data_IF_308485922226
#
_entry.id   IF_308485922226
#
_cell.length_a   1.000
_cell.length_b   1.000
_cell.length_c   1.000
_cell.angle_alpha   90.00
_cell.angle_beta   90.00
_cell.angle_gamma   90.00
#
_symmetry.space_group_name_H-M   'P 1'
#
loop_
_entity.id
_entity.type
_entity.pdbx_description
1 polymer ?
#
# COMPACT_ATOMS: atom_id res chain seq x y z
N UNK A 1 14.12 -8.20 0.03
CA UNK A 1 13.03 -7.92 1.06
C UNK A 1 12.06 -8.13 0.13
N UNK A 2 11.29 -8.98 0.52
CA UNK A 2 9.89 -9.24 -0.89
C UNK A 2 9.14 -8.32 0.14
N UNK A 3 7.67 -7.85 -0.53
CA UNK A 3 6.36 -7.57 0.24
C UNK A 3 6.40 -7.90 1.07
N UNK A 4 5.75 -9.02 1.16
CA UNK A 4 5.50 -9.97 2.39
C UNK A 4 6.31 -10.03 3.32
N UNK A 5 7.88 -10.01 3.16
CA UNK A 5 9.02 -9.83 4.47
C UNK A 5 8.32 -8.59 4.26
N UNK A 6 8.16 -7.42 4.30
CA UNK A 6 7.90 -5.66 4.65
C UNK A 6 6.87 -5.51 5.14
N UNK A 7 5.72 -6.77 5.23
CA UNK A 7 4.12 -6.29 6.06
C UNK A 7 4.38 -7.31 7.16
N UNK A 8 5.56 -7.94 7.25
CA UNK A 8 5.62 -8.86 8.47
C UNK A 8 6.37 -7.98 9.69
N UNK A 9 7.26 -7.44 8.89
CA UNK A 9 8.60 -6.62 9.94
C UNK A 9 7.72 -5.24 10.43
N UNK A 10 6.62 -4.95 9.32
CA UNK A 10 5.60 -4.04 9.74
C UNK A 10 4.71 -4.01 10.84
N UNK A 11 3.90 -5.23 10.83
CA UNK A 11 2.79 -5.69 11.82
C UNK A 11 3.98 -5.92 13.16
N UNK A 12 4.99 -6.68 13.35
CA UNK A 12 5.64 -6.62 14.28
C UNK A 12 5.76 -5.43 15.50
N UNK A 13 6.47 -4.30 14.29
CA UNK A 13 6.59 -2.84 15.21
C UNK A 13 5.39 -2.31 15.81
N UNK A 14 4.63 -2.68 14.58
CA UNK A 14 2.71 -2.22 14.98
C UNK A 14 2.28 -2.39 15.98
N UNK A 15 3.21 -3.88 16.53
CA UNK A 15 1.97 -4.47 17.55
C UNK A 15 2.64 -3.76 18.99
N UNK A 16 4.28 -3.97 18.90
CA UNK A 16 4.80 -3.50 20.24
C UNK A 16 4.42 -1.57 20.26
N UNK A 17 4.67 -0.91 19.19
CA UNK A 17 4.11 0.24 19.07
C UNK A 17 2.48 0.13 19.80
N UNK A 18 1.43 -0.34 19.50
CA UNK A 18 0.32 -0.38 19.99
C UNK A 18 0.59 -0.64 21.69
N UNK A 19 0.94 -1.99 21.70
CA UNK A 19 0.87 -2.39 23.26
C UNK A 19 1.51 -1.15 24.00
N UNK A 20 2.54 -0.48 23.82
CA UNK A 20 3.19 0.65 24.30
C UNK A 20 2.18 1.86 24.84
N UNK A 21 1.30 2.24 23.87
CA UNK A 21 0.85 3.24 23.54
C UNK A 21 -0.86 3.40 22.95
N UNK A 22 -1.35 1.90 23.77
CA UNK A 22 -2.84 2.10 23.47
C UNK A 22 -3.33 2.23 25.13
N UNK A 23 -2.34 3.20 26.30
CA UNK A 23 -3.01 3.61 27.25
C UNK A 23 -3.54 5.10 26.73
N UNK A 24 -2.70 5.75 25.74
CA UNK A 24 -2.67 7.15 25.41
C UNK A 24 -4.02 7.25 24.47
N UNK A 25 -4.84 6.62 24.32
CA UNK A 25 -6.53 6.51 23.61
C UNK A 25 -6.17 7.13 22.29
N UNK A 26 -5.12 6.89 21.46
CA UNK A 26 -4.26 7.71 20.62
C UNK A 26 -5.26 7.11 19.25
N UNK A 27 -6.49 6.76 19.27
CA UNK A 27 -7.16 5.72 18.06
C UNK A 27 -6.78 6.30 16.70
N UNK A 28 -7.67 8.24 16.61
CA UNK A 28 -7.48 9.30 15.24
C UNK A 28 -5.74 8.91 14.69
N UNK A 29 -4.59 8.66 15.51
CA UNK A 29 -3.36 9.20 15.14
C UNK A 29 -3.16 7.58 14.87
N UNK A 30 -3.35 6.11 15.20
CA UNK A 30 -3.28 5.40 14.93
C UNK A 30 -4.42 5.54 13.10
N UNK A 31 -5.42 5.82 12.96
CA UNK A 31 -6.02 5.68 11.82
C UNK A 31 -5.22 6.49 10.70
N UNK A 32 -5.24 7.45 11.23
CA UNK A 32 -4.22 8.40 9.80
C UNK A 32 -2.93 7.70 9.84
N UNK A 33 -2.24 6.93 10.35
CA UNK A 33 -1.08 6.71 10.69
C UNK A 33 -1.19 5.35 9.33
N UNK A 34 -2.38 4.24 9.77
CA UNK A 34 -2.97 3.02 9.19
C UNK A 34 -3.19 3.24 7.80
N UNK A 35 -3.38 4.55 7.27
CA UNK A 35 -3.78 5.59 6.35
C UNK A 35 -2.47 5.37 5.57
N UNK A 36 -1.40 6.01 6.32
CA UNK A 36 -0.42 6.67 5.41
C UNK A 36 1.00 5.47 4.65
N UNK A 37 0.82 4.20 5.83
CA UNK A 37 1.63 2.77 6.11
C UNK A 37 1.02 2.71 4.58
N UNK A 38 -0.27 2.54 4.38
CA UNK A 38 -1.37 1.78 3.45
C UNK A 38 -1.09 2.26 1.74
N UNK A 39 -0.82 3.66 2.14
CA UNK A 39 -0.67 4.19 0.79
C UNK A 39 1.02 4.27 0.23
N UNK A 40 1.87 4.12 1.15
CA UNK A 40 3.64 3.83 1.09
C UNK A 40 3.69 2.36 0.24
N UNK A 41 2.66 1.19 0.76
CA UNK A 41 2.64 -0.03 0.62
C UNK A 41 2.39 -0.07 -0.91
N UNK A 42 1.18 0.98 -1.36
CA UNK A 42 0.83 0.86 -2.61
C UNK A 42 1.51 1.12 -3.56
N UNK A 43 2.69 2.52 -2.90
CA UNK A 43 3.84 2.75 -3.57
C UNK A 43 4.70 2.30 -4.22
N UNK A 44 4.83 1.37 -3.18
CA UNK A 44 6.57 0.13 -3.35
C UNK A 44 5.74 -0.70 -4.05
N UNK A 45 4.49 -1.24 -4.12
CA UNK A 45 3.75 -2.11 -5.43
C UNK A 45 3.40 -1.90 -6.92
N UNK A 46 3.39 -0.31 -6.94
CA UNK A 46 3.56 0.14 -7.96
C UNK A 46 4.91 0.34 -9.33
N UNK A 47 5.71 0.66 -7.86
CA UNK A 47 6.99 1.19 -8.68
C UNK A 47 7.74 -0.51 -8.61
N UNK A 48 7.46 -1.75 -8.17
CA UNK A 48 7.40 -3.33 -8.71
C UNK A 48 7.01 -3.28 -9.54
N UNK A 49 5.57 -2.98 -9.93
CA UNK A 49 5.30 -2.71 -11.37
C UNK A 49 5.91 -1.80 -12.75
N UNK A 50 6.77 -1.99 -12.68
CA UNK A 50 7.35 -1.08 -13.86
C UNK A 50 6.77 -0.34 -15.07
N UNK A 51 6.64 -1.81 -15.50
CA UNK A 51 6.40 -1.92 -17.36
C UNK A 51 4.29 -1.71 -17.28
N UNK A 52 4.17 -0.74 -18.26
CA UNK A 52 2.37 -0.48 -17.87
C UNK A 52 1.53 -1.63 -19.02
N UNK A 53 2.30 -3.34 -18.65
CA UNK A 53 1.43 -3.73 -19.47
C UNK A 53 1.34 -4.56 -18.46
N UNK A 54 2.13 -4.95 -17.25
CA UNK A 54 2.53 -5.01 -15.96
C UNK A 54 1.58 -4.78 -15.27
N UNK A 55 1.15 -3.14 -15.08
CA UNK A 55 0.49 -2.73 -14.28
C UNK A 55 -1.18 -3.13 -14.49
N UNK A 56 -1.16 -2.47 -15.88
CA UNK A 56 -2.56 -2.53 -16.05
C UNK A 56 -3.10 -4.64 -16.08
N UNK A 57 -2.25 -5.39 -16.37
CA UNK A 57 -2.60 -7.19 -15.97
C UNK A 57 -2.90 -7.21 -14.97
N UNK A 58 -2.31 -6.70 -13.54
CA UNK A 58 -2.27 -6.88 -12.17
C UNK A 58 -3.91 -5.85 -11.66
N UNK A 59 -3.69 -4.85 -12.43
CA UNK A 59 -5.36 -4.38 -12.26
C UNK A 59 -6.41 -4.96 -12.40
N UNK A 60 -6.55 -5.37 -13.67
CA UNK A 60 -7.49 -6.08 -14.45
C UNK A 60 -7.36 -7.37 -13.28
N UNK A 61 -6.69 -7.97 -12.87
CA UNK A 61 -6.61 -9.19 -11.84
C UNK A 61 -7.35 -8.78 -10.12
N UNK A 62 -6.84 -7.39 -9.91
CA UNK A 62 -7.19 -6.66 -9.06
C UNK A 62 -9.16 -6.28 -9.06
N UNK A 63 -9.08 -6.63 -10.25
CA UNK A 63 -11.13 -6.51 -10.74
C UNK A 63 -11.55 -4.85 -11.16
N UNK A 64 -10.25 -3.94 -11.73
CA UNK A 64 -10.59 -2.82 -12.75
C UNK A 64 -11.47 -3.45 -13.63
N UNK A 65 -12.51 -2.68 -13.94
CA UNK A 65 -12.90 -2.67 -15.93
C UNK A 65 -11.95 -2.14 -16.95
N UNK A 66 -11.93 -2.39 -17.90
CA UNK A 66 -10.59 -2.35 -19.14
C UNK A 66 -10.50 -0.38 -19.01
N UNK A 67 -11.36 0.09 -19.39
CA UNK A 67 -11.09 1.93 -18.73
C UNK A 67 -10.36 2.12 -18.16
N UNK A 68 -10.86 1.62 -16.53
CA UNK A 68 -9.86 2.48 -15.10
C UNK A 68 -8.52 1.64 -15.72
N UNK A 69 -8.31 0.65 -15.84
CA UNK A 69 -7.13 -0.08 -15.59
C UNK A 69 -6.25 0.36 -16.74
N UNK A 70 -6.55 0.68 -18.10
CA UNK A 70 -5.78 1.27 -18.96
C UNK A 70 -5.43 2.62 -18.74
N UNK A 71 -6.13 3.36 -18.41
CA UNK A 71 -6.36 4.91 -17.89
C UNK A 71 -4.56 5.03 -16.61
N UNK A 72 -5.24 4.14 -15.02
CA UNK A 72 -4.56 4.13 -14.50
C UNK A 72 -3.02 3.65 -14.64
N UNK A 73 -3.03 2.48 -15.32
CA UNK A 73 -1.77 1.72 -15.97
C UNK A 73 -0.74 3.04 -17.13
N UNK A 74 -1.03 3.77 -17.50
CA UNK A 74 -0.62 5.03 -18.45
C UNK A 74 -0.62 6.08 -17.46
N UNK A 75 -1.20 6.43 -17.01
CA UNK A 75 -0.72 7.60 -15.82
C UNK A 75 0.46 8.41 -16.06
N UNK A 76 0.82 9.92 -16.64
CA UNK A 76 1.77 10.21 -16.38
C UNK A 76 1.67 11.24 -14.75
N UNK A 77 1.17 10.81 -13.95
CA UNK A 77 1.12 11.88 -12.59
C UNK A 77 2.36 10.89 -11.73
N UNK A 78 2.90 11.72 -11.29
CA UNK A 78 4.11 11.23 -10.19
C UNK A 78 3.76 10.38 -8.72
N UNK A 79 4.70 9.96 -8.12
CA UNK A 79 4.34 8.93 -7.05
C UNK A 79 4.41 10.39 -5.93
#
# INVERSE_FOLDING_TARGET
>A
MTLEQRITKLNQVNIGWINYYEIAKCKGILVQLGKWIRQRLRMCIWKQWKKVKTRYQNLKKLGLNHYQAIKFANTRKGY
#
